data_IF_566356403612
#
_entry.id   IF_566356403612
#
_cell.length_a   1.000
_cell.length_b   1.000
_cell.length_c   1.000
_cell.angle_alpha   90.00
_cell.angle_beta   90.00
_cell.angle_gamma   90.00
#
_symmetry.space_group_name_H-M   'P 1'
#
loop_
_entity.id
_entity.type
_entity.pdbx_description
1 polymer ?
#
# COMPACT_ATOMS: atom_id res chain seq x y z
N UNK A 1 6.27 7.99 -19.57
CA UNK A 1 6.15 8.37 -17.77
C UNK A 1 6.19 7.32 -16.93
N UNK A 2 7.01 8.27 -16.03
CA UNK A 2 7.31 7.57 -14.54
C UNK A 2 6.56 6.42 -14.11
N UNK A 3 7.05 5.88 -13.53
CA UNK A 3 5.85 4.64 -12.42
C UNK A 3 5.00 6.02 -11.55
N UNK A 4 4.18 5.31 -11.70
CA UNK A 4 3.11 6.12 -10.40
C UNK A 4 3.55 5.73 -9.04
N UNK A 5 3.60 7.20 -8.42
CA UNK A 5 4.25 6.38 -6.61
C UNK A 5 3.48 6.82 -5.56
N UNK A 6 2.92 6.15 -5.00
CA UNK A 6 2.15 6.34 -3.62
C UNK A 6 2.85 7.52 -2.93
N UNK A 7 2.34 8.31 -2.81
CA UNK A 7 2.55 9.78 -1.32
C UNK A 7 2.06 9.56 -0.34
N UNK A 8 0.98 8.43 -0.02
CA UNK A 8 0.74 8.10 1.34
C UNK A 8 -0.73 6.92 1.25
N UNK A 9 -0.61 6.50 2.21
CA UNK A 9 -1.82 5.54 2.22
C UNK A 9 -2.48 5.71 3.91
N UNK A 10 -3.61 4.88 3.48
CA UNK A 10 -4.69 5.20 5.04
C UNK A 10 -5.36 4.03 4.95
N UNK A 11 -6.08 3.37 5.96
CA UNK A 11 -7.54 2.54 6.31
C UNK A 11 -8.69 3.22 5.89
N UNK A 12 -9.53 3.52 5.12
CA UNK A 12 -10.66 4.04 4.88
C UNK A 12 -11.53 3.37 6.31
N UNK A 13 -12.58 3.63 7.14
CA UNK A 13 -13.62 3.21 7.79
C UNK A 13 -14.76 3.04 7.47
N UNK A 14 -15.61 3.37 6.07
CA UNK A 14 -16.26 3.54 5.32
C UNK A 14 -16.32 3.85 3.51
N UNK A 15 -15.78 2.56 2.81
CA UNK A 15 -16.16 1.09 3.19
C UNK A 15 -14.50 0.31 3.62
N UNK A 16 -14.36 -0.34 4.66
CA UNK A 16 -13.46 -0.25 5.06
C UNK A 16 -12.05 -1.14 4.82
N UNK A 17 -11.01 -0.38 3.75
CA UNK A 17 -10.31 -0.61 3.21
C UNK A 17 -9.57 0.43 2.73
N UNK A 18 -8.03 -0.22 3.05
CA UNK A 18 -7.11 0.51 2.30
C UNK A 18 -7.12 1.24 1.29
N UNK A 19 -6.69 2.46 1.18
CA UNK A 19 -6.40 3.37 0.39
C UNK A 19 -4.87 4.03 -0.15
N UNK A 20 -4.80 3.62 -1.37
CA UNK A 20 -3.40 4.20 -1.57
C UNK A 20 -3.81 5.73 -2.03
N UNK A 21 -3.21 6.99 -1.77
CA UNK A 21 -3.01 7.88 -2.63
C UNK A 21 -1.87 8.30 -3.39
N UNK A 22 -2.22 8.70 -4.87
CA UNK A 22 -1.72 9.36 -6.00
C UNK A 22 -1.33 10.55 -6.08
N UNK A 23 -0.31 11.42 -6.45
CA UNK A 23 -0.15 12.86 -6.68
C UNK A 23 -1.12 13.16 -7.69
N UNK A 24 -2.15 12.73 -8.15
CA UNK A 24 -2.99 13.27 -9.34
C UNK A 24 -3.82 12.29 -9.71
N UNK A 25 -4.84 12.45 -10.28
CA UNK A 25 -5.93 11.70 -11.03
C UNK A 25 -5.10 10.76 -12.09
N UNK A 26 -4.10 10.93 -12.81
CA UNK A 26 -3.68 10.41 -14.06
C UNK A 26 -2.47 9.17 -13.55
N UNK A 27 -2.45 9.53 -12.19
CA UNK A 27 -1.12 8.17 -12.02
C UNK A 27 -2.24 7.43 -11.44
N UNK A 28 -3.28 7.77 -10.45
CA UNK A 28 -4.32 6.85 -9.78
C UNK A 28 -4.98 6.03 -11.35
N UNK A 29 -5.03 6.83 -11.88
CA UNK A 29 -6.00 5.84 -13.52
C UNK A 29 -5.12 4.81 -13.81
N UNK A 30 -3.79 5.34 -13.94
CA UNK A 30 -2.94 4.34 -14.78
C UNK A 30 -2.43 3.80 -13.89
N UNK A 31 -2.36 3.62 -12.62
CA UNK A 31 -1.97 2.52 -11.50
C UNK A 31 -3.65 1.62 -11.64
N UNK A 32 -4.63 1.90 -11.73
CA UNK A 32 -6.07 1.21 -11.67
C UNK A 32 -5.80 0.44 -13.06
N UNK A 33 -5.57 0.68 -14.30
CA UNK A 33 -5.08 -0.01 -15.27
C UNK A 33 -4.24 -0.87 -15.21
N UNK A 34 -3.16 -1.30 -14.42
CA UNK A 34 -2.46 -2.26 -13.95
C UNK A 34 -3.25 -3.27 -12.86
N UNK A 35 -3.61 -2.75 -11.93
CA UNK A 35 -3.95 -3.16 -10.56
C UNK A 35 -5.51 -3.08 -10.79
N UNK A 36 -6.04 -4.18 -11.55
CA UNK A 36 -7.54 -4.51 -11.59
C UNK A 36 -8.44 -4.76 -10.36
N UNK A 37 -7.88 -4.97 -9.57
CA UNK A 37 -8.74 -5.01 -8.01
C UNK A 37 -8.84 -3.74 -7.37
N UNK A 38 -8.42 -2.58 -7.18
CA UNK A 38 -7.90 -1.52 -7.29
C UNK A 38 -9.13 -0.29 -7.94
N UNK A 39 -9.81 0.30 -7.21
CA UNK A 39 -11.20 0.73 -7.82
C UNK A 39 -11.23 2.31 -7.38
N UNK A 40 -11.36 3.78 -8.06
CA UNK A 40 -11.40 4.58 -7.87
C UNK A 40 -12.87 4.95 -7.55
N UNK A 41 -13.88 5.63 -6.44
CA UNK A 41 -14.64 6.01 -5.90
C UNK A 41 -14.67 6.90 -6.73
N UNK A 42 -16.48 6.95 -7.29
CA UNK A 42 -16.59 8.16 -8.34
C UNK A 42 -17.04 9.57 -7.25
N UNK A 43 -17.67 9.11 -5.64
CA UNK A 43 -18.02 9.92 -4.94
C UNK A 43 -16.39 10.32 -3.82
N UNK A 44 -15.79 10.19 -4.07
CA UNK A 44 -14.59 10.37 -3.66
C UNK A 44 -13.13 10.99 -4.28
N UNK A 45 -12.14 11.19 -3.51
CA UNK A 45 -11.16 11.41 -4.24
C UNK A 45 -10.68 11.17 -5.59
N UNK A 46 -10.06 11.41 -6.78
CA UNK A 46 -10.14 10.59 -7.87
C UNK A 46 -8.66 10.56 -7.95
N UNK A 47 -7.57 10.60 -6.87
CA UNK A 47 -6.72 10.12 -6.52
C UNK A 47 -6.03 9.22 -5.98
N UNK A 48 -7.56 8.66 -5.32
CA UNK A 48 -7.53 7.44 -4.29
C UNK A 48 -7.93 6.62 -5.04
N UNK A 49 -7.11 5.12 -4.48
CA UNK A 49 -7.35 4.29 -5.39
C UNK A 49 -7.45 3.05 -3.97
N UNK A 50 -9.10 2.87 -3.91
CA UNK A 50 -9.51 1.55 -2.89
C UNK A 50 -8.86 0.10 -3.37
N UNK A 51 -8.46 -0.55 -2.60
CA UNK A 51 -8.34 -1.51 -2.24
C UNK A 51 -8.83 -2.54 -1.37
N UNK A 52 -9.08 -4.24 -2.25
CA UNK A 52 -9.73 -4.92 -1.50
C UNK A 52 -8.69 -5.22 0.53
N UNK A 53 -9.57 -5.58 1.50
CA UNK A 53 -8.99 -5.52 2.58
C UNK A 53 -8.03 -6.93 2.36
N UNK A 54 -7.14 -6.80 2.49
CA UNK A 54 -5.91 -8.10 2.17
C UNK A 54 -5.84 -8.69 3.66
N UNK A 55 -5.53 -10.23 2.95
CA UNK A 55 -5.27 -11.31 3.76
C UNK A 55 -4.55 -11.15 5.31
N UNK A 56 -5.09 -11.63 6.46
CA UNK A 56 -3.77 -11.25 7.29
C UNK A 56 -3.45 -9.83 8.16
N UNK A 57 -4.38 -8.64 7.56
CA UNK A 57 -4.34 -7.62 8.08
C UNK A 57 -4.07 -7.29 9.46
N UNK A 58 -3.01 -6.83 10.16
CA UNK A 58 -3.37 -7.01 11.86
C UNK A 58 -3.70 -5.14 12.13
N UNK A 59 -3.02 -4.27 11.66
CA UNK A 59 -3.19 -3.02 11.81
C UNK A 59 -2.76 -2.68 10.92
N UNK A 60 -2.65 -0.66 10.53
CA UNK A 60 -2.10 0.19 9.71
C UNK A 60 -1.72 1.41 10.81
N UNK A 61 -0.95 1.89 10.56
CA UNK A 61 -0.32 3.25 11.77
C UNK A 61 1.12 3.63 10.61
N UNK A 62 1.29 4.75 11.23
CA UNK A 62 1.92 5.46 10.59
C UNK A 62 3.14 5.20 11.16
N UNK A 63 4.40 5.22 9.87
CA UNK A 63 5.94 4.89 10.08
C UNK A 63 7.13 6.13 9.91
N UNK A 64 8.20 5.72 10.08
CA UNK A 64 9.26 7.16 9.94
C UNK A 64 9.01 7.28 8.68
N UNK A 65 9.65 8.87 8.39
CA UNK A 65 9.75 9.33 7.36
C UNK A 65 8.39 9.26 6.21
N UNK A 66 7.41 9.56 6.82
CA UNK A 66 5.73 9.56 6.22
C UNK A 66 5.41 8.69 5.95
N UNK A 67 6.19 7.37 6.03
CA UNK A 67 5.61 6.20 5.73
C UNK A 67 4.35 5.65 6.44
N UNK A 68 3.79 4.70 6.15
CA UNK A 68 2.72 4.17 6.35
C UNK A 68 2.68 3.23 6.40
N UNK A 69 2.69 1.91 7.42
CA UNK A 69 3.04 0.12 7.69
C UNK A 69 1.86 -0.19 7.87
N UNK A 70 1.95 -1.41 7.11
CA UNK A 70 0.84 -2.38 7.22
C UNK A 70 1.03 -3.44 7.58
N UNK A 71 0.83 -3.62 9.08
CA UNK A 71 1.27 -4.95 10.10
C UNK A 71 0.77 -6.09 9.51
N UNK A 72 1.52 -7.38 8.81
CA UNK A 72 0.33 -8.76 8.91
C UNK A 72 1.08 -9.35 9.93
N UNK A 73 0.45 -10.64 9.84
CA UNK A 73 0.24 -12.11 10.75
C UNK A 73 1.63 -12.87 10.13
N UNK A 74 1.59 -12.81 8.85
CA UNK A 74 2.83 -13.29 8.31
C UNK A 74 3.67 -12.97 7.53
N UNK A 75 4.69 -13.18 6.69
CA UNK A 75 5.70 -12.89 6.18
C UNK A 75 5.09 -12.86 4.42
N UNK A 76 4.42 -13.99 4.16
CA UNK A 76 3.75 -14.53 3.27
C UNK A 76 2.90 -13.56 2.89
N UNK A 77 1.75 -12.98 4.01
CA UNK A 77 0.42 -12.14 3.86
C UNK A 77 0.91 -10.77 3.22
N UNK A 78 2.08 -10.21 3.79
CA UNK A 78 2.81 -8.93 3.51
C UNK A 78 3.26 -8.80 2.27
N UNK A 79 3.82 -10.53 1.73
CA UNK A 79 4.33 -10.14 0.39
C UNK A 79 3.53 -10.09 -0.54
N UNK A 80 2.31 -11.02 -0.05
CA UNK A 80 0.70 -11.02 -1.53
C UNK A 80 0.46 -9.80 -1.38
N UNK A 81 -0.03 -8.91 -0.39
CA UNK A 81 -0.26 -7.67 -0.58
C UNK A 81 0.77 -6.39 -1.17
N UNK A 82 2.12 -6.82 -1.28
CA UNK A 82 3.14 -5.46 -1.72
C UNK A 82 2.84 -6.54 -2.67
N UNK A 83 2.77 -7.48 -3.68
CA UNK A 83 2.83 -7.85 -4.95
C UNK A 83 1.26 -7.81 -5.73
N UNK A 84 0.30 -7.82 -4.74
CA UNK A 84 -1.15 -7.22 -5.23
C UNK A 84 -0.71 -5.44 -5.89
N UNK A 85 -0.16 -4.80 -4.92
CA UNK A 85 0.58 -3.42 -4.97
C UNK A 85 1.24 -3.19 -6.31
N UNK A 86 1.86 -4.51 -6.71
CA UNK A 86 2.67 -4.27 -7.85
C UNK A 86 4.42 -4.16 -7.29
N UNK A 87 4.26 -4.16 -6.02
CA UNK A 87 5.70 -4.14 -5.90
C UNK A 87 5.51 -2.33 -5.44
N UNK A 88 4.74 -1.74 -5.04
CA UNK A 88 4.98 -0.31 -4.83
C UNK A 88 5.03 0.06 -3.34
N UNK A 89 4.77 -1.34 -2.47
CA UNK A 89 5.48 -1.26 -1.02
C UNK A 89 6.84 -1.47 -1.15
N UNK A 90 7.07 -1.63 0.26
CA UNK A 90 8.58 -1.84 0.49
C UNK A 90 8.63 -2.63 2.00
N UNK A 91 8.84 -3.75 1.86
CA UNK A 91 9.23 -4.99 2.93
C UNK A 91 10.94 -5.24 3.13
N UNK A 92 11.34 -4.53 4.32
CA UNK A 92 12.58 -4.71 4.75
C UNK A 92 12.99 -5.87 4.96
N UNK A 93 14.34 -6.45 4.92
CA UNK A 93 15.24 -7.63 5.73
C UNK A 93 15.34 -7.38 7.13
N UNK A 94 14.76 -7.76 7.90
CA UNK A 94 15.79 -7.18 9.27
C UNK A 94 16.86 -8.57 9.43
N UNK A 95 17.89 -7.46 9.35
CA UNK A 95 19.55 -7.83 9.94
C UNK A 95 19.50 -8.72 10.55
N UNK A 96 18.83 -7.93 11.73
CA UNK A 96 18.95 -8.92 13.44
C UNK A 96 18.07 -9.96 13.78
N UNK A 97 17.15 -10.41 12.75
CA UNK A 97 16.34 -11.47 13.19
C UNK A 97 15.83 -12.31 12.60
N UNK A 98 17.11 -12.70 11.57
CA UNK A 98 17.79 -13.71 10.66
C UNK A 98 16.97 -14.18 9.67
N UNK A 99 16.48 -15.43 8.99
CA UNK A 99 15.29 -15.62 7.87
C UNK A 99 13.99 -15.37 8.22
N UNK A 100 13.80 -14.94 9.45
CA UNK A 100 12.77 -14.40 9.33
C UNK A 100 12.26 -13.02 8.51
N UNK A 101 11.42 -13.35 7.13
CA UNK A 101 11.23 -11.95 6.43
C UNK A 101 10.31 -11.21 6.84
N UNK A 102 10.56 -10.33 7.13
CA UNK A 102 9.61 -9.15 7.36
C UNK A 102 8.29 -9.14 7.28
N UNK A 103 7.26 -9.02 7.93
CA UNK A 103 5.70 -9.05 7.91
C UNK A 103 5.00 -7.86 7.62
N UNK A 104 6.03 -6.90 7.36
CA UNK A 104 5.44 -5.41 7.36
C UNK A 104 4.91 -4.84 5.67
N UNK A 105 4.52 -3.95 5.60
CA UNK A 105 4.89 -3.48 4.05
C UNK A 105 4.61 -2.35 4.36
N UNK A 106 5.66 -1.25 3.75
CA UNK A 106 5.74 0.28 3.93
C UNK A 106 5.51 1.05 2.72
N UNK A 107 4.68 1.80 3.07
CA UNK A 107 4.06 2.64 1.81
C UNK A 107 4.12 4.48 1.97
N UNK A 108 4.67 5.20 1.39
CA UNK A 108 4.72 6.33 1.99
C UNK A 108 5.82 6.97 0.66
N UNK A 109 5.85 8.41 0.45
CA UNK A 109 6.96 8.86 -0.38
C UNK A 109 8.54 8.50 0.17
N UNK A 110 9.28 7.73 -1.02
CA UNK A 110 10.48 7.43 -0.74
C UNK A 110 11.29 8.68 -0.94
N UNK A 111 11.56 9.30 0.72
CA UNK A 111 12.29 10.08 0.65
C UNK A 111 13.43 9.87 0.84
N UNK A 112 14.84 9.66 0.10
CA UNK A 112 15.85 9.66 -0.41
C UNK A 112 16.80 10.31 1.17
#
# INVERSE_FOLDING_TARGET
MAPPAVVSSFLSVVPSEPVLVFSNADDAAYFQTRCRQGRILPDQQSNWVFLPMPKGLLRVRAAARGDICYDFDSATNARHFNDSIKGLGRIYQDKNQGFHKDRRVYLGPQLM
#
